data_IF_922686648071
#
_entry.id   IF_922686648071
#
_cell.length_a   1.000
_cell.length_b   1.000
_cell.length_c   1.000
_cell.angle_alpha   90.00
_cell.angle_beta   90.00
_cell.angle_gamma   90.00
#
_symmetry.space_group_name_H-M   'P 1'
#
loop_
_entity.id
_entity.type
_entity.pdbx_description
1 polymer ?
#
# COMPACT_ATOMS: atom_id res chain seq x y z
N UNK A 1 -29.92 -73.10 -46.06
CA UNK A 1 -29.08 -72.11 -46.62
C UNK A 1 -29.01 -71.39 -45.26
N UNK A 2 -27.73 -71.83 -44.49
CA UNK A 2 -27.50 -71.84 -43.20
C UNK A 2 -26.01 -71.84 -42.53
N UNK A 3 -25.34 -70.70 -43.61
CA UNK A 3 -24.05 -70.13 -43.46
C UNK A 3 -24.43 -68.68 -43.34
N UNK A 4 -25.23 -67.87 -43.28
CA UNK A 4 -24.92 -66.47 -43.41
C UNK A 4 -25.65 -65.61 -42.23
N UNK A 5 -26.22 -66.97 -41.32
CA UNK A 5 -26.32 -66.19 -39.60
C UNK A 5 -25.49 -66.36 -39.14
N UNK A 6 -24.55 -67.44 -38.58
CA UNK A 6 -23.56 -67.27 -38.14
C UNK A 6 -22.30 -65.93 -38.11
N UNK A 7 -22.14 -65.55 -39.48
CA UNK A 7 -21.15 -64.56 -39.92
C UNK A 7 -21.97 -62.89 -39.80
N UNK A 8 -23.10 -62.94 -39.68
CA UNK A 8 -24.09 -61.89 -39.35
C UNK A 8 -23.78 -61.54 -37.65
N UNK A 9 -23.82 -62.72 -37.00
CA UNK A 9 -23.79 -62.43 -35.44
C UNK A 9 -22.42 -62.50 -35.30
N UNK A 10 -21.08 -62.66 -36.18
CA UNK A 10 -19.82 -62.51 -35.80
C UNK A 10 -19.88 -60.88 -35.96
N UNK A 11 -20.26 -60.32 -37.31
CA UNK A 11 -19.87 -58.83 -37.87
C UNK A 11 -20.40 -58.18 -36.71
N UNK A 12 -22.04 -58.57 -36.09
CA UNK A 12 -22.80 -57.63 -35.08
C UNK A 12 -21.72 -57.97 -33.47
N UNK A 13 -21.23 -58.89 -33.13
CA UNK A 13 -20.59 -59.04 -32.09
C UNK A 13 -19.38 -58.03 -31.86
N UNK A 14 -18.51 -58.19 -33.32
CA UNK A 14 -17.55 -56.96 -33.65
C UNK A 14 -17.72 -55.98 -33.44
N UNK A 15 -18.93 -55.34 -34.30
CA UNK A 15 -19.20 -53.80 -34.27
C UNK A 15 -19.82 -53.43 -32.49
N UNK A 16 -20.23 -54.22 -31.80
CA UNK A 16 -20.43 -53.98 -30.42
C UNK A 16 -18.74 -53.94 -29.63
N UNK A 17 -18.70 -55.20 -30.02
CA UNK A 17 -17.30 -54.93 -29.24
C UNK A 17 -16.54 -53.69 -29.63
N UNK A 18 -16.49 -53.24 -31.02
CA UNK A 18 -15.93 -51.67 -31.32
C UNK A 18 -16.27 -50.72 -30.54
N UNK A 19 -17.48 -50.35 -30.88
CA UNK A 19 -18.31 -49.51 -30.31
C UNK A 19 -17.91 -49.17 -28.39
N UNK A 20 -17.52 -50.32 -27.39
CA UNK A 20 -17.64 -50.72 -26.38
C UNK A 20 -16.26 -50.11 -25.83
N UNK A 21 -15.08 -50.44 -26.53
CA UNK A 21 -13.75 -49.83 -26.87
C UNK A 21 -13.95 -48.19 -26.90
N UNK A 22 -14.44 -47.99 -28.08
CA UNK A 22 -14.55 -46.26 -28.59
C UNK A 22 -14.75 -45.58 -27.54
N UNK A 23 -16.48 -46.09 -26.95
CA UNK A 23 -17.09 -45.65 -25.41
C UNK A 23 -15.84 -45.62 -24.51
N UNK A 24 -15.26 -46.74 -24.22
CA UNK A 24 -14.36 -46.90 -23.27
C UNK A 24 -13.73 -45.31 -23.16
N UNK A 25 -12.48 -45.49 -24.39
CA UNK A 25 -11.42 -44.31 -24.84
C UNK A 25 -12.22 -42.69 -24.58
N UNK A 26 -13.22 -42.66 -24.93
CA UNK A 26 -14.23 -41.49 -25.05
C UNK A 26 -14.81 -41.33 -23.38
N UNK A 27 -14.84 -42.11 -22.67
CA UNK A 27 -15.08 -41.88 -20.97
C UNK A 27 -13.43 -41.86 -20.64
N UNK A 28 -12.68 -42.60 -20.77
CA UNK A 28 -11.66 -42.22 -20.71
C UNK A 28 -11.09 -41.02 -21.14
N UNK A 29 -10.99 -40.37 -22.09
CA UNK A 29 -10.62 -38.96 -22.48
C UNK A 29 -11.68 -37.89 -21.83
N UNK A 30 -12.78 -37.73 -21.66
CA UNK A 30 -13.45 -36.76 -20.85
C UNK A 30 -13.11 -36.70 -19.14
N UNK A 31 -12.91 -38.09 -18.86
CA UNK A 31 -12.43 -37.65 -17.35
C UNK A 31 -11.64 -37.06 -17.58
N UNK A 32 -10.30 -37.64 -18.67
CA UNK A 32 -9.34 -36.55 -18.37
C UNK A 32 -9.36 -35.42 -18.59
N UNK A 33 -10.24 -34.68 -19.23
CA UNK A 33 -10.29 -33.46 -19.93
C UNK A 33 -11.14 -32.78 -18.63
N UNK A 34 -12.15 -33.23 -17.91
CA UNK A 34 -12.78 -32.45 -17.13
C UNK A 34 -12.04 -32.45 -15.75
N UNK A 35 -10.67 -33.25 -15.65
CA UNK A 35 -9.97 -33.10 -14.44
C UNK A 35 -8.90 -32.25 -14.49
N UNK A 36 -8.19 -31.86 -16.09
CA UNK A 36 -7.42 -30.94 -16.13
C UNK A 36 -7.67 -30.00 -15.72
N UNK A 37 -9.09 -29.28 -16.64
CA UNK A 37 -9.70 -28.35 -16.65
C UNK A 37 -9.67 -27.38 -15.32
N UNK A 38 -10.35 -28.71 -14.20
CA UNK A 38 -10.81 -28.00 -12.96
C UNK A 38 -9.22 -27.65 -11.88
N UNK A 39 -8.67 -28.53 -12.51
CA UNK A 39 -7.27 -28.46 -11.46
C UNK A 39 -6.08 -27.34 -11.71
N UNK A 40 -6.50 -27.15 -13.26
CA UNK A 40 -5.79 -25.49 -13.57
C UNK A 40 -6.05 -24.78 -12.88
N UNK A 41 -7.48 -24.33 -12.90
CA UNK A 41 -8.28 -22.92 -12.36
C UNK A 41 -8.10 -22.93 -10.62
N UNK A 42 -8.32 -24.43 -10.53
CA UNK A 42 -8.11 -24.12 -8.64
C UNK A 42 -6.98 -23.50 -8.56
N UNK A 43 -6.10 -24.27 -8.59
CA UNK A 43 -3.88 -23.57 -8.59
C UNK A 43 -3.93 -22.33 -9.41
N UNK A 44 -4.42 -21.21 -9.94
CA UNK A 44 -4.77 -20.01 -10.22
C UNK A 44 -4.99 -19.42 -9.16
N UNK A 45 -6.25 -20.14 -8.92
CA UNK A 45 -6.85 -19.09 -7.84
C UNK A 45 -6.41 -18.73 -6.51
N UNK A 46 -5.99 -20.32 -6.43
CA UNK A 46 -4.90 -20.35 -4.75
C UNK A 46 -3.97 -19.53 -4.89
N UNK A 47 -2.75 -19.68 -5.89
CA UNK A 47 -1.79 -18.61 -6.09
C UNK A 47 -2.09 -17.19 -5.60
N UNK A 48 -2.88 -16.36 -6.70
CA UNK A 48 -3.38 -15.10 -6.98
C UNK A 48 -4.20 -15.30 -5.39
N UNK A 49 -5.22 -15.77 -4.79
CA UNK A 49 -5.64 -16.08 -2.94
C UNK A 49 -4.19 -15.73 -2.49
N UNK A 50 -2.95 -16.21 -2.12
CA UNK A 50 -1.86 -16.24 -1.56
C UNK A 50 -1.00 -14.80 -1.98
N UNK A 51 -0.98 -14.11 -3.04
CA UNK A 51 -0.40 -13.26 -3.51
C UNK A 51 -0.84 -11.99 -2.44
N UNK A 52 -2.26 -12.21 -2.75
CA UNK A 52 -3.03 -10.86 -2.00
C UNK A 52 -3.34 -11.03 -0.54
N UNK A 53 -3.33 -12.07 0.05
CA UNK A 53 -2.94 -12.55 1.17
C UNK A 53 -1.75 -11.66 1.75
N UNK A 54 -0.58 -12.42 1.34
CA UNK A 54 0.78 -11.26 1.61
C UNK A 54 0.60 -9.95 0.83
N UNK A 55 0.32 -9.31 0.02
CA UNK A 55 0.15 -7.73 0.18
C UNK A 55 -0.35 -7.60 1.47
N UNK A 56 -1.69 -7.73 1.68
CA UNK A 56 -2.39 -6.94 2.81
C UNK A 56 -1.43 -7.72 4.20
N UNK A 57 -1.38 -8.81 4.58
CA UNK A 57 -0.81 -9.44 5.18
C UNK A 57 0.76 -8.62 6.00
N UNK A 58 1.54 -8.50 4.89
CA UNK A 58 2.75 -7.76 5.10
C UNK A 58 2.98 -6.88 4.40
N UNK A 59 2.41 -5.99 3.88
CA UNK A 59 1.85 -4.39 4.37
C UNK A 59 1.44 -3.79 5.57
N UNK A 60 0.41 -4.97 6.15
CA UNK A 60 0.26 -4.77 7.87
C UNK A 60 1.05 -4.49 8.39
N UNK A 61 2.22 -5.58 8.32
CA UNK A 61 2.96 -5.93 9.13
C UNK A 61 4.41 -4.76 9.16
N UNK A 62 4.57 -4.30 7.92
CA UNK A 62 5.40 -3.10 7.42
C UNK A 62 4.98 -2.13 7.74
N UNK A 63 3.90 -1.93 8.55
CA UNK A 63 2.88 -0.37 9.03
C UNK A 63 3.36 -0.62 10.37
N UNK A 64 3.33 -2.11 11.11
CA UNK A 64 3.57 -1.89 12.26
C UNK A 64 5.05 -1.95 12.85
N UNK A 65 5.82 -2.66 11.68
CA UNK A 65 6.92 -1.84 11.88
C UNK A 65 7.64 -0.78 12.07
N UNK A 66 7.21 -0.32 11.22
CA UNK A 66 7.63 1.38 10.90
C UNK A 66 6.99 2.44 11.83
N UNK A 67 5.79 1.88 12.87
CA UNK A 67 5.64 2.56 13.85
C UNK A 67 6.02 1.89 15.41
N UNK A 68 6.30 0.76 15.40
CA UNK A 68 6.74 -0.02 16.88
C UNK A 68 8.37 0.06 17.28
N UNK A 69 9.24 0.00 15.97
CA UNK A 69 10.66 -0.22 15.91
C UNK A 69 10.86 0.81 15.24
N UNK A 70 11.56 2.34 15.87
CA UNK A 70 12.04 3.04 15.44
C UNK A 70 13.47 3.34 15.61
N UNK A 71 13.95 2.91 16.19
CA UNK A 71 15.68 2.55 16.70
C UNK A 71 16.64 3.09 14.90
N UNK A 72 16.46 2.22 14.41
CA UNK A 72 17.10 2.39 13.36
C UNK A 72 16.73 1.39 11.88
N UNK A 73 17.29 1.59 10.73
CA UNK A 73 16.44 0.56 9.67
C UNK A 73 16.52 -0.59 10.02
N UNK A 74 18.24 -1.11 10.55
CA UNK A 74 18.07 -2.46 10.49
C UNK A 74 17.46 -3.29 11.82
N UNK A 75 17.42 -2.75 12.73
CA UNK A 75 16.22 -3.52 13.68
C UNK A 75 14.89 -3.20 13.05
N UNK A 76 14.43 -2.27 12.11
CA UNK A 76 13.16 -2.34 11.56
C UNK A 76 12.41 -3.70 10.61
N UNK A 77 14.25 -3.92 9.45
CA UNK A 77 14.50 -4.57 8.42
C UNK A 77 14.45 -6.28 9.31
N UNK A 78 14.72 -6.58 10.64
CA UNK A 78 15.31 -7.14 11.74
C UNK A 78 13.61 -7.81 11.81
N UNK A 79 12.84 -6.75 12.50
CA UNK A 79 11.79 -7.19 13.15
C UNK A 79 10.40 -7.36 12.00
N UNK A 80 10.62 -6.75 10.99
CA UNK A 80 9.92 -6.84 9.71
C UNK A 80 10.08 -8.52 9.27
N UNK A 81 11.13 -8.68 8.71
CA UNK A 81 11.80 -10.25 8.74
C UNK A 81 11.30 -11.23 9.55
N UNK A 82 11.09 -10.85 10.92
CA UNK A 82 10.81 -12.25 11.84
C UNK A 82 9.34 -11.97 11.42
N UNK A 83 8.31 -10.76 11.58
CA UNK A 83 6.90 -10.73 11.42
C UNK A 83 6.32 -11.66 10.40
N UNK A 84 6.96 -11.21 9.13
CA UNK A 84 6.64 -12.27 7.61
C UNK A 84 6.87 -13.47 8.11
N UNK A 85 8.06 -13.87 8.51
CA UNK A 85 8.34 -15.47 9.01
C UNK A 85 7.24 -15.83 9.83
N UNK A 86 6.98 -15.48 10.88
CA UNK A 86 5.87 -15.63 11.52
C UNK A 86 4.43 -15.82 11.00
N UNK A 87 3.86 -14.86 10.37
CA UNK A 87 3.07 -14.59 9.42
C UNK A 87 3.20 -15.81 8.51
N UNK A 88 4.11 -16.47 7.60
CA UNK A 88 3.82 -17.40 6.93
C UNK A 88 3.70 -18.39 7.33
N UNK A 89 4.84 -19.31 8.81
CA UNK A 89 4.74 -20.10 9.37
C UNK A 89 2.93 -20.49 9.76
N UNK A 90 2.35 -19.47 9.59
CA UNK A 90 0.70 -19.30 10.46
C UNK A 90 0.20 -19.86 8.81
N UNK A 91 0.29 -18.92 7.76
CA UNK A 91 -0.49 -19.07 6.84
C UNK A 91 0.05 -20.84 6.31
N UNK A 92 0.83 -21.24 6.10
CA UNK A 92 1.27 -22.59 5.68
C UNK A 92 1.03 -23.68 6.58
N UNK A 93 0.66 -23.42 7.69
CA UNK A 93 -0.19 -24.35 8.45
C UNK A 93 -1.65 -24.31 8.00
N UNK A 94 -2.36 -23.55 7.78
CA UNK A 94 -3.44 -23.46 6.78
C UNK A 94 -3.29 -23.96 5.48
N UNK A 95 -2.73 -23.55 4.46
CA UNK A 95 -2.18 -24.04 3.48
C UNK A 95 -1.95 -25.66 2.94
N UNK A 96 -1.28 -26.08 4.61
CA UNK A 96 -0.80 -27.40 4.07
C UNK A 96 -2.28 -28.74 4.64
N UNK A 97 -3.33 -28.10 4.72
CA UNK A 97 -4.88 -28.65 4.65
C UNK A 97 -5.07 -28.92 3.02
N UNK A 98 -5.27 -28.34 2.48
CA UNK A 98 -5.54 -28.23 0.76
C UNK A 98 -4.34 -28.69 0.31
N UNK A 99 -3.00 -29.15 0.28
CA UNK A 99 -2.00 -29.75 -0.29
C UNK A 99 -0.98 -28.80 -0.57
N UNK A 100 -1.09 -27.55 -0.74
CA UNK A 100 -0.06 -26.52 -1.25
C UNK A 100 0.81 -26.35 -0.01
N UNK A 101 1.90 -26.06 -0.18
CA UNK A 101 2.89 -25.78 0.87
C UNK A 101 2.92 -24.15 0.01
N UNK A 102 3.02 -23.35 1.01
CA UNK A 102 3.36 -21.91 0.76
C UNK A 102 4.56 -21.54 1.66
N UNK A 103 5.39 -20.63 0.85
CA UNK A 103 6.75 -19.82 1.95
C UNK A 103 6.53 -18.19 1.41
N UNK A 104 6.80 -17.33 2.37
CA UNK A 104 7.10 -15.72 1.80
C UNK A 104 8.30 -15.57 2.65
N UNK A 105 8.96 -15.01 2.37
CA UNK A 105 10.78 -14.16 2.71
C UNK A 105 10.58 -12.93 2.16
N UNK A 106 11.30 -11.90 3.54
CA UNK A 106 11.73 -10.61 3.17
C UNK A 106 12.51 -10.80 2.13
N UNK A 107 13.11 -10.34 0.91
CA UNK A 107 14.23 -10.79 0.06
C UNK A 107 15.11 -9.03 0.14
N UNK A 108 14.11 -7.99 -0.14
CA UNK A 108 15.04 -6.48 -0.02
C UNK A 108 14.00 -5.62 0.76
N UNK A 109 14.62 -4.65 1.02
CA UNK A 109 13.90 -3.23 2.01
C UNK A 109 14.45 -2.13 0.65
N UNK A 110 13.33 -1.13 0.54
CA UNK A 110 13.79 0.41 0.77
C UNK A 110 13.69 1.34 1.80
N UNK A 111 15.04 1.63 2.09
CA UNK A 111 15.27 2.78 3.35
C UNK A 111 14.33 3.86 3.03
N UNK A 112 13.92 4.72 4.31
CA UNK A 112 13.51 6.14 4.17
C UNK A 112 13.13 6.24 5.58
N UNK A 113 12.69 7.75 5.59
CA UNK A 113 11.82 8.33 6.78
C UNK A 113 10.53 8.73 6.65
N UNK A 114 9.98 8.56 8.32
CA UNK A 114 9.05 8.56 8.60
C UNK A 114 8.98 9.79 9.52
N UNK A 115 8.01 11.38 9.18
CA UNK A 115 8.07 12.10 9.63
C UNK A 115 6.55 11.88 10.21
N UNK A 116 6.72 12.54 10.84
CA UNK A 116 5.47 12.59 12.01
C UNK A 116 5.17 13.78 12.78
N UNK A 117 4.06 14.69 13.40
CA UNK A 117 3.41 15.07 14.43
C UNK A 117 2.07 14.64 15.05
N UNK A 118 2.22 13.41 16.35
CA UNK A 118 1.27 12.84 16.82
C UNK A 118 0.43 13.81 17.14
N UNK A 119 0.94 14.98 18.07
CA UNK A 119 0.36 15.92 18.94
C UNK A 119 -0.83 16.84 18.45
N UNK A 120 -1.61 17.32 18.69
CA UNK A 120 -2.44 18.43 18.19
C UNK A 120 -1.70 20.03 18.59
N UNK A 121 -1.37 20.01 17.73
CA UNK A 121 -0.36 21.72 17.65
C UNK A 121 -0.44 22.35 15.69
N UNK A 122 -0.24 23.57 15.64
CA UNK A 122 0.08 24.00 14.85
C UNK A 122 1.30 23.31 14.05
N UNK A 123 1.07 23.62 12.62
CA UNK A 123 1.81 22.58 11.69
C UNK A 123 3.69 23.84 11.51
N UNK A 124 4.04 23.80 12.67
CA UNK A 124 5.15 24.34 12.37
C UNK A 124 6.63 23.25 13.32
N UNK A 125 7.36 23.89 12.99
CA UNK A 125 8.90 22.66 12.89
C UNK A 125 8.66 22.86 14.37
N UNK A 126 10.11 22.31 15.01
CA UNK A 126 10.65 22.13 16.63
C UNK A 126 10.71 23.67 16.81
N UNK A 127 11.61 24.48 16.24
CA UNK A 127 12.19 26.05 16.32
C UNK A 127 10.41 26.60 16.41
N UNK A 128 9.40 26.06 15.79
CA UNK A 128 8.26 27.06 15.83
C UNK A 128 8.37 28.02 14.56
N UNK A 129 8.64 27.14 13.47
CA UNK A 129 8.47 27.95 12.19
C UNK A 129 7.58 27.38 11.35
N UNK A 130 6.52 28.60 10.91
CA UNK A 130 5.58 27.92 10.60
C UNK A 130 5.46 27.63 8.82
N UNK A 131 6.91 27.94 8.38
CA UNK A 131 7.01 27.78 6.88
C UNK A 131 8.46 27.36 6.95
N UNK A 132 8.15 25.69 6.69
CA UNK A 132 9.40 25.22 7.10
C UNK A 132 9.81 23.62 6.04
N UNK A 133 10.91 23.24 5.68
CA UNK A 133 11.22 22.25 4.61
C UNK A 133 11.12 21.13 5.61
N UNK A 134 10.61 20.12 5.43
CA UNK A 134 10.31 18.42 6.05
C UNK A 134 11.51 17.75 5.41
N UNK A 135 11.22 17.50 4.12
CA UNK A 135 12.06 16.47 3.51
C UNK A 135 12.83 17.48 2.05
N UNK A 136 13.79 16.85 1.86
CA UNK A 136 14.73 17.45 0.76
C UNK A 136 14.85 16.44 -0.56
N UNK A 137 15.23 16.38 -1.72
CA UNK A 137 15.41 15.31 -2.14
C UNK A 137 14.46 14.37 -2.46
N UNK A 138 13.60 14.03 -2.09
CA UNK A 138 12.60 13.33 -2.23
C UNK A 138 12.57 12.64 -3.44
N UNK A 139 11.80 11.39 -4.06
CA UNK A 139 11.46 10.91 -4.96
C UNK A 139 10.28 10.13 -4.98
N UNK A 140 9.74 10.19 -3.69
CA UNK A 140 7.96 9.36 -4.03
C UNK A 140 8.16 9.64 -2.51
N UNK A 141 6.64 10.01 -2.33
CA UNK A 141 6.14 10.07 -0.67
C UNK A 141 4.92 8.77 -1.05
N UNK A 142 4.73 8.07 0.40
CA UNK A 142 3.46 7.42 0.86
C UNK A 142 2.84 8.10 2.03
N UNK A 143 1.51 7.42 2.04
CA UNK A 143 1.15 7.79 3.13
C UNK A 143 0.70 9.38 3.80
N UNK A 144 0.69 10.35 3.04
CA UNK A 144 0.87 11.94 3.26
C UNK A 144 -0.81 12.14 3.82
N UNK A 145 -1.08 11.97 5.09
CA UNK A 145 -2.44 12.02 5.68
C UNK A 145 -2.23 13.18 6.91
N UNK A 146 -2.90 14.10 7.03
CA UNK A 146 -2.97 15.11 7.83
C UNK A 146 -4.90 15.22 8.82
N UNK A 147 -4.70 15.41 9.59
CA UNK A 147 -5.98 16.02 10.15
C UNK A 147 -5.83 17.36 10.96
N UNK A 148 -6.65 18.58 9.71
CA UNK A 148 -6.43 19.62 9.81
C UNK A 148 -7.54 20.35 10.77
N UNK A 149 -7.67 21.05 11.13
CA UNK A 149 -8.43 22.55 11.62
C UNK A 149 -7.84 23.82 11.59
N UNK A 150 -8.19 24.54 10.25
CA UNK A 150 -7.62 25.85 10.34
C UNK A 150 -8.63 26.73 10.92
N UNK A 151 -7.38 27.58 11.74
CA UNK A 151 -7.83 28.55 12.76
C UNK A 151 -7.47 29.81 12.47
N UNK A 152 -6.82 30.33 10.98
CA UNK A 152 -6.02 31.49 10.83
C UNK A 152 -7.02 31.67 9.33
N UNK A 153 -6.64 33.18 8.95
CA UNK A 153 -7.52 33.72 7.44
C UNK A 153 -6.47 33.16 6.48
N UNK A 154 -5.33 32.81 6.48
CA UNK A 154 -4.48 32.27 5.18
C UNK A 154 -4.35 30.54 5.30
N UNK A 155 -4.14 30.56 3.88
CA UNK A 155 -5.13 28.92 4.20
C UNK A 155 -3.38 27.97 4.57
N UNK A 156 -3.49 26.50 5.19
CA UNK A 156 -2.32 25.86 5.64
C UNK A 156 -2.25 25.45 4.06
N UNK A 157 -0.65 25.66 3.62
CA UNK A 157 -0.59 24.97 2.58
C UNK A 157 1.13 23.75 2.86
N UNK A 158 0.38 22.67 1.93
CA UNK A 158 1.08 21.06 2.17
C UNK A 158 2.06 21.15 0.68
N UNK A 159 3.03 21.49 0.75
CA UNK A 159 3.51 21.83 -0.66
C UNK A 159 4.72 20.44 -1.46
N UNK A 160 4.80 20.08 -2.17
CA UNK A 160 5.47 19.54 -2.78
C UNK A 160 6.11 20.50 -4.09
N UNK A 161 7.43 20.31 -4.24
CA UNK A 161 8.30 21.41 -5.30
C UNK A 161 9.71 20.92 -5.50
N UNK A 162 10.04 20.64 -6.63
CA UNK A 162 11.43 20.30 -7.61
C UNK A 162 12.15 21.61 -7.79
N UNK A 163 11.38 22.80 -7.63
CA UNK A 163 11.84 24.24 -7.81
C UNK A 163 11.09 25.00 -8.84
N UNK A 164 10.96 24.09 -10.31
CA UNK A 164 10.84 24.57 -11.42
C UNK A 164 9.28 24.33 -11.77
N UNK A 165 8.56 23.49 -11.25
CA UNK A 165 6.81 23.49 -10.96
C UNK A 165 6.59 23.09 -9.33
N UNK A 166 6.10 23.38 -8.34
CA UNK A 166 5.05 22.79 -7.48
C UNK A 166 3.72 21.79 -7.66
N UNK A 167 3.35 21.54 -6.48
CA UNK A 167 2.06 20.82 -6.87
C UNK A 167 1.95 21.21 -5.12
N UNK A 168 0.30 21.74 -4.92
CA UNK A 168 -0.12 21.33 -3.22
C UNK A 168 -1.00 21.60 -2.80
N UNK A 169 -1.47 21.41 -1.88
CA UNK A 169 -2.91 21.23 -0.92
C UNK A 169 -2.92 22.64 -0.34
N UNK A 170 -3.47 23.23 0.00
CA UNK A 170 -4.80 24.34 0.68
C UNK A 170 -5.80 23.73 1.84
N UNK A 171 -5.93 24.10 2.93
CA UNK A 171 -6.69 23.68 3.41
C UNK A 171 -7.05 24.70 4.93
N UNK A 172 -8.22 25.49 4.05
CA UNK A 172 -8.48 27.01 4.99
C UNK A 172 -10.15 26.96 5.41
N UNK A 173 -10.30 28.18 6.48
CA UNK A 173 -12.30 28.02 6.63
C UNK A 173 -12.83 28.53 5.40
N UNK A 174 -13.91 27.54 5.18
CA UNK A 174 -14.43 28.35 4.04
C UNK A 174 -15.08 29.84 4.65
N UNK A 175 -14.65 30.98 3.86
CA UNK A 175 -15.23 32.49 3.65
C UNK A 175 -16.70 32.76 3.47
N UNK A 176 -17.21 31.64 2.70
CA UNK A 176 -18.60 32.05 2.45
C UNK A 176 -19.89 31.44 3.12
N UNK A 177 -18.99 29.97 4.03
CA UNK A 177 -20.00 28.94 5.20
C UNK A 177 -19.46 29.02 5.88
N UNK A 178 -19.77 29.82 7.19
CA UNK A 178 -18.96 29.54 8.60
C UNK A 178 -19.71 28.14 9.13
N UNK A 179 -18.53 27.14 9.55
CA UNK A 179 -18.40 26.24 10.15
C UNK A 179 -18.29 25.19 8.43
N UNK A 180 -17.43 25.77 7.69
CA UNK A 180 -17.07 24.70 6.18
C UNK A 180 -15.36 24.73 6.30
N UNK A 181 -14.69 23.88 5.85
CA UNK A 181 -13.20 23.77 5.73
C UNK A 181 -13.03 23.38 4.08
N UNK A 182 -12.98 24.25 3.26
CA UNK A 182 -12.31 24.08 1.93
C UNK A 182 -10.73 23.57 1.96
N UNK A 183 -11.15 22.30 0.84
CA UNK A 183 -9.68 21.99 0.21
C UNK A 183 -9.33 22.01 -0.79
N UNK A 184 -8.48 22.88 -1.22
CA UNK A 184 -7.89 22.69 -2.84
C UNK A 184 -6.85 22.04 -2.94
N UNK A 185 -6.45 22.04 -4.56
CA UNK A 185 -4.96 21.42 -4.85
C UNK A 185 -5.15 22.38 -5.81
N UNK A 186 -4.23 22.94 -5.74
CA UNK A 186 -3.27 23.91 -7.01
C UNK A 186 -1.84 23.35 -7.16
N UNK A 187 -1.51 23.95 -8.72
CA UNK A 187 -0.14 23.85 -9.63
C UNK A 187 0.92 25.21 -8.99
N UNK A 188 1.63 24.95 -8.90
CA UNK A 188 2.56 25.98 -9.29
C UNK A 188 2.77 27.30 -9.74
N UNK A 189 1.88 27.78 -10.78
CA UNK A 189 0.89 28.79 -10.70
C UNK A 189 -0.38 29.22 -10.11
N UNK A 190 -0.53 28.33 -9.58
CA UNK A 190 -2.19 28.52 -9.04
C UNK A 190 -3.41 28.37 -9.15
N UNK A 191 -3.45 27.54 -10.43
CA UNK A 191 -4.33 26.93 -11.11
C UNK A 191 -5.17 26.41 -9.82
N UNK A 192 -6.45 26.17 -9.63
CA UNK A 192 -7.16 25.09 -8.85
C UNK A 192 -7.79 23.84 -10.28
N UNK A 193 -7.07 22.48 -9.46
CA UNK A 193 -6.88 21.15 -10.22
C UNK A 193 -8.07 20.67 -9.56
N UNK A 194 -8.24 20.74 -8.19
CA UNK A 194 -8.91 19.87 -7.61
C UNK A 194 -9.70 20.88 -6.30
N UNK A 195 -11.11 21.06 -6.13
CA UNK A 195 -11.54 21.42 -5.38
C UNK A 195 -12.48 20.40 -4.47
N UNK A 196 -12.71 20.64 -3.03
CA UNK A 196 -13.78 20.02 -2.05
C UNK A 196 -14.30 20.87 -1.14
N UNK A 197 -15.26 21.14 -0.37
CA UNK A 197 -15.56 21.49 1.36
C UNK A 197 -16.03 20.85 2.02
N UNK A 198 -16.20 20.61 2.98
CA UNK A 198 -16.40 19.66 3.82
C UNK A 198 -17.25 20.71 4.85
N UNK A 199 -18.82 20.23 5.68
CA UNK A 199 -19.39 20.64 7.04
C UNK A 199 -18.62 20.66 8.23
N UNK A 200 -17.33 21.25 8.44
CA UNK A 200 -16.89 21.02 9.84
C UNK A 200 -15.53 21.64 9.68
N UNK A 201 -15.05 22.17 10.93
CA UNK A 201 -14.06 22.49 11.64
C UNK A 201 -13.24 21.89 11.48
N UNK A 202 -12.84 20.52 10.84
CA UNK A 202 -11.77 19.61 11.04
C UNK A 202 -11.83 18.54 9.94
N UNK A 203 -10.96 18.57 9.49
CA UNK A 203 -10.64 17.84 7.93
C UNK A 203 -10.02 16.72 7.63
N UNK A 204 -10.15 15.49 7.52
CA UNK A 204 -9.17 14.16 7.61
C UNK A 204 -9.00 14.49 5.48
N UNK A 205 -7.38 14.72 5.71
CA UNK A 205 -7.24 15.00 4.05
C UNK A 205 -5.92 13.53 4.05
N UNK A 206 -6.13 12.58 2.86
CA UNK A 206 -5.34 11.91 2.11
C UNK A 206 -4.47 12.69 1.31
N UNK A 207 -3.20 13.08 1.20
CA UNK A 207 -2.73 14.19 0.41
C UNK A 207 -1.89 13.24 -1.33
N UNK A 208 -1.51 11.72 -0.32
CA UNK A 208 -1.07 11.01 -1.70
C UNK A 208 -2.32 10.37 -2.55
N UNK A 209 -3.71 10.10 -1.69
CA UNK A 209 -4.48 9.32 -2.38
C UNK A 209 -5.55 9.95 -3.14
N UNK A 210 -5.46 11.47 -2.46
CA UNK A 210 -6.16 12.14 -2.86
C UNK A 210 -7.62 12.27 -2.10
N UNK A 211 -7.87 11.93 -0.89
CA UNK A 211 -9.05 12.10 -0.15
C UNK A 211 -9.64 12.60 0.92
N UNK A 212 -10.56 13.49 0.80
CA UNK A 212 -11.47 14.28 2.46
C UNK A 212 -12.17 13.42 2.84
N UNK A 213 -12.01 13.32 4.25
CA UNK A 213 -12.98 12.28 4.99
C UNK A 213 -13.19 10.91 4.61
N UNK A 214 -11.86 10.71 3.57
CA UNK A 214 -12.47 9.43 3.13
C UNK A 214 -13.13 8.75 1.63
N UNK A 215 -13.55 10.54 1.18
CA UNK A 215 -14.08 10.45 -0.13
C UNK A 215 -13.26 10.67 -0.95
N UNK A 216 -13.02 10.23 -2.23
CA UNK A 216 -12.31 10.27 -3.19
C UNK A 216 -12.29 11.83 -3.86
N UNK A 217 -11.86 12.81 -3.67
CA UNK A 217 -11.93 13.69 -4.87
C UNK A 217 -10.95 13.78 -6.51
N UNK A 218 -12.40 14.56 -7.34
CA UNK A 218 -12.17 14.20 -8.20
C UNK A 218 -11.01 15.30 -8.82
N UNK A 219 -9.71 14.55 -9.91
CA UNK A 219 -8.82 15.01 -10.65
C UNK A 219 -7.61 15.55 -9.35
N UNK A 220 -7.56 14.87 -7.96
CA UNK A 220 -6.39 14.48 -7.52
C UNK A 220 -5.62 13.82 -7.83
N UNK A 221 -4.72 14.39 -8.38
CA UNK A 221 -3.65 13.11 -8.86
C UNK A 221 -2.29 14.62 -7.63
N UNK A 222 -1.52 13.22 -6.99
CA UNK A 222 -0.70 13.93 -5.83
C UNK A 222 0.69 14.07 -7.03
N UNK A 223 1.04 15.13 -6.34
CA UNK A 223 2.72 15.66 -7.12
C UNK A 223 2.65 15.39 -8.79
N UNK A 224 1.06 15.97 -9.39
CA UNK A 224 1.15 16.40 -10.73
C UNK A 224 2.16 17.38 -11.16
N UNK A 225 2.71 17.28 -12.47
CA UNK A 225 3.99 18.10 -12.80
C UNK A 225 4.77 18.03 -11.97
N UNK A 226 4.99 17.99 -11.00
CA UNK A 226 6.55 17.54 -10.46
C UNK A 226 7.20 16.16 -11.07
N UNK A 227 7.88 15.96 -11.78
CA UNK A 227 8.78 15.03 -12.02
C UNK A 227 10.32 14.89 -11.86
N UNK A 228 11.24 15.86 -11.26
CA UNK A 228 12.20 15.40 -10.60
C UNK A 228 12.21 15.25 -9.07
N UNK A 229 12.91 14.63 -8.39
CA UNK A 229 13.48 14.87 -7.02
C UNK A 229 12.78 16.15 -6.38
N UNK A 230 12.19 16.49 -5.06
CA UNK A 230 11.22 17.36 -5.04
C UNK A 230 11.18 17.42 -3.34
N UNK A 231 11.12 18.84 -2.51
CA UNK A 231 11.25 19.15 -1.21
C UNK A 231 9.85 18.96 -1.01
N UNK A 232 9.76 18.27 0.43
CA UNK A 232 7.89 18.39 1.16
C UNK A 232 8.26 19.68 2.02
N UNK A 233 6.84 20.73 1.92
CA UNK A 233 7.19 22.03 2.59
C UNK A 233 5.62 21.81 2.79
N UNK A 234 5.82 22.84 4.39
CA UNK A 234 4.73 23.64 4.93
C UNK A 234 4.81 24.28 5.07
N UNK A 235 3.45 25.56 4.52
CA UNK A 235 3.57 26.88 4.37
C UNK A 235 2.56 27.77 5.55
N UNK A 236 2.33 28.01 6.20
CA UNK A 236 1.47 29.03 6.85
C UNK A 236 1.12 28.06 8.17
N UNK A 237 1.59 27.33 8.31
CA UNK A 237 1.71 26.53 9.88
C UNK A 237 1.10 26.57 10.34
N UNK A 238 1.07 28.06 11.12
CA UNK A 238 0.63 28.83 12.27
C UNK A 238 -1.23 28.91 12.03
N UNK A 239 -1.29 28.71 10.88
CA UNK A 239 -3.33 28.63 10.56
C UNK A 239 -3.51 28.11 10.62
N UNK A 240 -3.43 26.73 11.11
CA UNK A 240 -4.22 25.63 11.36
C UNK A 240 -3.45 24.62 12.42
N UNK A 241 -4.24 24.27 12.89
CA UNK A 241 -4.11 23.38 14.29
C UNK A 241 -4.68 21.75 13.90
N UNK A 242 -3.50 20.47 14.35
CA UNK A 242 -3.49 19.28 13.66
C UNK A 242 -2.66 18.41 13.55
N UNK A 243 -2.67 17.28 13.40
CA UNK A 243 -1.33 16.10 13.38
C UNK A 243 -1.42 15.95 11.55
N UNK A 244 -0.29 15.42 11.29
CA UNK A 244 -0.29 14.65 9.98
C UNK A 244 1.45 13.55 10.40
N UNK A 245 1.49 12.68 8.98
CA UNK A 245 2.29 11.73 9.27
C UNK A 245 2.52 11.42 7.53
N UNK A 246 4.20 11.17 7.38
CA UNK A 246 4.18 10.38 5.95
C UNK A 246 5.18 9.83 5.90
N UNK A 247 5.69 9.10 4.72
CA UNK A 247 6.62 8.04 4.83
C UNK A 247 7.58 8.69 3.53
N UNK A 248 8.72 9.25 3.39
CA UNK A 248 9.46 9.88 2.37
C UNK A 248 10.53 8.66 1.69
N UNK A 249 11.10 8.07 0.43
CA UNK A 249 12.09 7.37 -0.14
C UNK A 249 13.49 7.78 0.70
N UNK A 250 13.24 8.88 1.48
CA UNK A 250 15.00 9.10 1.57
C UNK A 250 15.18 8.88 3.17
N UNK A 251 16.40 7.80 3.29
CA UNK A 251 16.95 7.56 4.70
C UNK A 251 17.20 9.09 4.76
N UNK A 252 17.49 9.01 6.39
CA UNK A 252 18.36 10.07 7.30
C UNK A 252 17.60 11.13 6.84
N UNK A 253 16.20 11.44 6.56
CA UNK A 253 16.19 13.10 6.10
C UNK A 253 16.22 14.12 6.49
N UNK A 254 16.23 13.61 7.93
CA UNK A 254 16.43 14.91 8.91
C UNK A 254 18.09 15.56 8.84
N UNK A 255 18.92 14.69 8.09
CA UNK A 255 20.37 15.63 8.00
C UNK A 255 20.09 16.27 6.90
N UNK A 256 19.47 16.48 5.86
CA UNK A 256 19.12 17.11 4.89
C UNK A 256 18.51 18.30 4.92
N UNK A 257 17.86 18.94 6.06
CA UNK A 257 17.26 19.90 6.48
C UNK A 257 17.85 20.68 7.59
N UNK A 258 17.04 21.83 8.10
CA UNK A 258 17.74 22.63 8.73
C UNK A 258 17.61 22.17 10.20
N UNK A 259 18.76 22.41 11.10
CA UNK A 259 19.16 22.22 12.36
C UNK A 259 17.97 22.26 13.27
N UNK A 260 17.29 21.50 13.87
CA UNK A 260 16.27 21.92 14.88
C UNK A 260 14.81 22.69 14.29
N UNK A 261 14.67 21.37 12.94
CA UNK A 261 13.53 21.07 12.30
C UNK A 261 12.69 20.72 12.77
N UNK A 262 12.97 19.11 13.86
CA UNK A 262 12.37 18.33 14.22
C UNK A 262 13.07 17.81 16.08
N UNK A 263 12.27 17.47 16.79
CA UNK A 263 12.14 17.42 18.39
C UNK A 263 12.96 16.05 18.25
N UNK A 264 13.47 15.81 19.32
CA UNK A 264 14.02 14.28 19.46
C UNK A 264 12.61 13.60 20.04
N UNK A 265 13.04 11.88 19.54
CA UNK A 265 11.75 11.55 19.74
C UNK A 265 11.60 11.12 21.52
N UNK A 266 10.09 11.17 21.26
CA UNK A 266 9.58 10.90 22.64
C UNK A 266 9.69 12.48 23.73
N UNK A 267 10.49 13.78 22.95
CA UNK A 267 10.77 14.97 23.71
C UNK A 267 9.79 16.01 23.32
N UNK A 268 8.97 15.88 22.01
CA UNK A 268 8.02 16.32 21.35
C UNK A 268 7.88 16.11 19.71
N UNK A 269 7.10 16.84 19.12
CA UNK A 269 6.79 17.12 17.88
C UNK A 269 7.26 18.26 16.80
N UNK A 270 7.59 18.13 15.44
CA UNK A 270 7.69 17.22 14.95
C UNK A 270 8.74 16.32 15.18
N UNK A 271 8.88 15.04 14.64
CA UNK A 271 9.61 13.85 14.96
C UNK A 271 10.21 13.34 13.48
N UNK A 272 10.86 12.75 13.22
CA UNK A 272 11.80 12.65 12.16
C UNK A 272 12.54 10.95 13.03
N UNK A 273 11.89 9.42 11.99
CA UNK A 273 12.22 8.64 12.77
C UNK A 273 12.59 7.45 11.53
N UNK A 274 13.85 7.02 11.56
CA UNK A 274 13.95 5.49 10.52
C UNK A 274 12.99 4.57 10.48
N UNK A 275 12.17 4.23 9.11
CA UNK A 275 11.40 3.50 8.18
C UNK A 275 11.58 2.50 7.28
N UNK A 276 11.01 1.88 6.85
CA UNK A 276 11.04 1.35 5.41
C UNK A 276 9.87 2.04 3.98
N UNK A 277 10.57 2.23 3.04
CA UNK A 277 9.42 2.67 2.51
C UNK A 277 8.51 1.81 1.46
N UNK A 278 9.37 0.53 1.33
CA UNK A 278 9.19 -0.43 0.86
C UNK A 278 10.04 -2.04 0.80
N UNK A 279 9.07 -3.08 0.69
CA UNK A 279 9.93 -4.16 0.64
C UNK A 279 9.48 -4.60 -0.25
N UNK A 280 10.19 -6.27 -0.74
CA UNK A 280 10.09 -6.61 -1.90
C UNK A 280 10.12 -8.29 -1.47
N UNK A 281 9.15 -8.91 -0.95
CA UNK A 281 9.14 -10.24 -0.53
C UNK A 281 8.69 -11.99 -1.63
N UNK A 282 9.82 -12.44 -1.46
CA UNK A 282 9.67 -13.12 -2.48
C UNK A 282 8.71 -14.47 -1.21
N UNK A 283 7.54 -14.78 -2.89
CA UNK A 283 6.31 -15.74 -2.79
C UNK A 283 6.75 -16.98 -3.13
N UNK A 284 6.10 -18.22 -2.83
CA UNK A 284 6.33 -19.45 -3.39
C UNK A 284 5.49 -20.25 -3.04
N UNK A 285 4.66 -20.93 -4.31
CA UNK A 285 3.83 -21.70 -3.50
C UNK A 285 3.70 -23.24 -4.60
N UNK A 286 4.01 -24.10 -3.64
CA UNK A 286 4.14 -25.60 -4.52
C UNK A 286 3.07 -26.16 -4.11
N UNK A 287 2.72 -27.01 -5.12
CA UNK A 287 1.89 -28.50 -5.05
C UNK A 287 2.31 -29.36 -5.72
N UNK A 288 1.56 -30.86 -5.52
CA UNK A 288 1.80 -31.64 -6.29
C UNK A 288 2.72 -31.86 -7.55
N UNK A 289 1.88 -31.12 -9.02
CA UNK A 289 2.38 -30.72 -9.83
C UNK A 289 3.22 -29.62 -9.93
N UNK A 290 3.31 -28.64 -9.46
CA UNK A 290 3.95 -27.29 -9.56
C UNK A 290 4.60 -26.29 -8.28
N UNK A 291 5.69 -25.79 -9.07
CA UNK A 291 6.12 -24.62 -7.92
C UNK A 291 6.31 -23.18 -8.93
N UNK A 292 5.53 -22.32 -8.03
CA UNK A 292 5.39 -21.12 -8.83
C UNK A 292 6.24 -20.27 -7.97
N UNK A 293 7.18 -19.50 -8.03
CA UNK A 293 7.65 -18.30 -7.41
C UNK A 293 7.77 -17.04 -7.71
N UNK A 294 7.23 -15.99 -7.27
CA UNK A 294 6.79 -14.82 -7.99
C UNK A 294 7.42 -13.49 -6.73
N UNK A 295 7.88 -12.34 -6.93
CA UNK A 295 8.86 -11.49 -6.45
C UNK A 295 7.25 -10.35 -5.70
N UNK A 296 6.67 -9.91 -4.84
CA UNK A 296 5.55 -8.93 -4.88
C UNK A 296 6.37 -8.15 -3.57
N UNK A 297 6.63 -6.50 -4.13
CA UNK A 297 6.65 -5.50 -3.76
C UNK A 297 5.64 -4.70 -2.53
N UNK A 298 5.57 -4.80 -1.60
CA UNK A 298 4.06 -4.22 -0.98
C UNK A 298 5.16 -2.86 -0.08
N UNK A 299 4.21 -1.77 0.66
CA UNK A 299 4.24 -0.19 1.06
C UNK A 299 3.16 -0.33 1.59
N UNK A 300 3.55 0.60 2.85
CA UNK A 300 2.74 0.94 3.90
C UNK A 300 1.36 1.50 3.31
N UNK A 301 0.81 1.68 2.46
CA UNK A 301 -0.29 2.00 1.60
C UNK A 301 -1.32 1.22 1.75
N UNK A 302 -0.95 -0.31 1.67
CA UNK A 302 -1.48 -1.31 1.72
C UNK A 302 -2.36 -1.88 2.82
N UNK A 303 -2.16 -1.30 3.72
CA UNK A 303 -2.96 -1.27 5.17
C UNK A 303 -3.45 0.03 5.80
N UNK A 304 -4.79 -0.11 6.21
CA UNK A 304 -5.68 0.89 7.31
C UNK A 304 -5.05 0.79 8.43
N UNK A 305 -4.17 0.02 8.84
CA UNK A 305 -4.26 -0.16 10.78
C UNK A 305 -3.33 0.81 11.63
N UNK A 306 -3.05 1.79 11.02
CA UNK A 306 -2.39 2.52 11.76
C UNK A 306 -2.23 4.06 11.25
N UNK A 307 -2.95 4.95 11.48
CA UNK A 307 -2.24 6.54 11.18
C UNK A 307 -0.60 6.94 10.89
N UNK A 308 -0.14 7.40 10.10
CA UNK A 308 1.20 7.58 9.65
C UNK A 308 2.17 8.12 10.82
N UNK A 309 1.13 8.93 11.97
CA UNK A 309 1.57 9.78 12.76
C UNK A 309 1.55 8.94 14.08
N UNK A 310 1.25 7.76 14.00
CA UNK A 310 0.98 6.63 15.22
C UNK A 310 2.50 6.84 15.92
N UNK A 311 3.16 6.78 16.94
CA UNK A 311 4.14 6.36 17.88
C UNK A 311 3.48 5.69 18.93
N UNK A 312 4.73 4.57 19.49
CA UNK A 312 4.45 3.63 20.50
C UNK A 312 4.59 4.50 21.86
N UNK A 313 5.27 5.40 21.83
CA UNK A 313 5.70 6.45 22.94
C UNK A 313 4.30 7.00 22.76
N UNK A 314 3.38 7.51 22.51
CA UNK A 314 2.48 8.74 22.67
C UNK A 314 1.41 8.10 23.09
#
# INVERSE_FOLDING_TARGET
MDRDRGQLLLVAGLGLALAFVVLALVLNAVVFTENLATQNHGQTDDVVGYERAAEAGVGGLLVQANTDDDADHASIQSALAADVGRWDANASLLSASGGTVTAAAVESVDEGTRVAQPDWRSFADASGDPDWTAARGVTETRRFEAVVSPTGGDPLTLNVSDGPASWRVDVFQNGSNAGFTDVEVRDGNGEVLAATYVESDTVAVDVTEGTVNGTRVANWTFAENVSGAYDVSVANGGNAEGRYGFVVDVPDAEDDVAGGTYEARGDGSPTAAPALYSATVDLTVRDASVTYETNVTVAPEESSTAPPWASPDA
#
